data_IF_092958425187
#
_entry.id   IF_092958425187
#
_cell.length_a   1.000
_cell.length_b   1.000
_cell.length_c   1.000
_cell.angle_alpha   90.00
_cell.angle_beta   90.00
_cell.angle_gamma   90.00
#
_symmetry.space_group_name_H-M   'P 1'
#
loop_
_entity.id
_entity.type
_entity.pdbx_description
1 polymer ?
#
# COMPACT_ATOMS: atom_id res chain seq x y z
N UNK A 1 9.97 15.09 -15.40
CA UNK A 1 9.81 14.67 -14.23
C UNK A 1 11.35 15.16 -13.02
N UNK A 2 11.89 15.66 -13.38
CA UNK A 2 13.10 16.27 -12.52
C UNK A 2 13.03 17.16 -11.43
N UNK A 3 11.77 17.17 -10.64
CA UNK A 3 11.27 18.20 -9.54
C UNK A 3 11.67 17.27 -8.12
N UNK A 4 11.20 15.99 -8.69
CA UNK A 4 11.51 14.86 -7.17
C UNK A 4 13.18 15.12 -6.58
N UNK A 5 14.16 15.93 -7.33
CA UNK A 5 15.54 15.70 -7.23
C UNK A 5 16.25 16.77 -6.79
N UNK A 6 16.06 17.69 -6.53
CA UNK A 6 16.72 19.04 -6.00
C UNK A 6 16.06 19.94 -5.02
N UNK A 7 17.25 20.55 -4.01
CA UNK A 7 16.87 21.75 -3.50
C UNK A 7 17.84 23.35 -3.81
N UNK A 8 17.00 24.09 -3.52
CA UNK A 8 17.46 25.38 -3.15
C UNK A 8 16.81 26.78 -3.80
N UNK A 9 16.38 27.86 -3.20
CA UNK A 9 16.79 28.49 -2.28
C UNK A 9 15.76 29.66 -1.81
N UNK A 10 15.22 30.19 -0.73
CA UNK A 10 14.41 31.46 -0.47
C UNK A 10 14.66 32.78 -1.54
N UNK A 11 13.34 33.75 -1.56
CA UNK A 11 13.66 34.96 -1.08
C UNK A 11 12.32 35.64 -0.76
N UNK A 12 12.45 36.56 0.17
CA UNK A 12 11.83 37.30 0.73
C UNK A 12 9.96 37.59 0.51
N UNK A 13 9.21 38.11 1.62
CA UNK A 13 8.64 39.29 1.63
C UNK A 13 7.24 39.02 1.45
N UNK A 14 5.55 39.34 1.39
CA UNK A 14 5.27 39.98 2.67
C UNK A 14 3.69 40.59 2.25
N UNK A 15 3.09 40.46 3.45
CA UNK A 15 1.61 41.26 3.25
C UNK A 15 0.56 40.34 3.61
N UNK A 16 -0.29 41.15 4.77
CA UNK A 16 -1.41 40.14 5.69
C UNK A 16 -2.93 40.81 4.94
N UNK A 17 -3.74 39.78 5.38
CA UNK A 17 -5.19 40.07 5.54
C UNK A 17 -6.11 38.98 6.00
N UNK A 18 -6.80 39.39 7.64
CA UNK A 18 -7.76 38.16 8.13
C UNK A 18 -8.82 38.93 7.47
N UNK A 19 -9.92 37.77 7.26
CA UNK A 19 -11.22 38.30 7.17
C UNK A 19 -11.97 36.63 7.75
N UNK A 20 -12.79 37.10 8.69
CA UNK A 20 -13.54 36.03 9.37
C UNK A 20 -14.99 35.79 8.60
N UNK A 21 -15.24 34.91 8.20
CA UNK A 21 -16.76 34.51 8.30
C UNK A 21 -17.36 33.20 8.58
N UNK A 22 -18.55 33.03 8.98
CA UNK A 22 -19.27 32.82 9.90
C UNK A 22 -19.91 31.21 9.38
N UNK A 23 -19.22 29.87 9.89
CA UNK A 23 -20.24 28.90 10.14
C UNK A 23 -21.32 28.62 10.00
N UNK A 24 -21.80 27.72 8.52
CA UNK A 24 -22.79 27.00 8.67
C UNK A 24 -23.17 25.29 9.30
N UNK A 25 -24.21 25.23 9.71
CA UNK A 25 -24.59 23.76 10.26
C UNK A 25 -24.27 23.06 9.54
N UNK A 26 -23.35 21.75 10.04
CA UNK A 26 -22.76 20.10 8.98
C UNK A 26 -24.31 19.55 8.92
N UNK A 27 -24.90 19.58 7.76
CA UNK A 27 -25.92 18.64 7.82
C UNK A 27 -24.98 17.04 7.84
N UNK A 28 -25.22 15.69 8.53
CA UNK A 28 -24.91 14.82 8.38
C UNK A 28 -25.01 14.27 7.24
N UNK A 29 -23.86 13.93 6.43
CA UNK A 29 -23.71 12.99 5.45
C UNK A 29 -23.16 11.70 5.37
N UNK A 30 -24.98 10.86 5.49
CA UNK A 30 -25.05 9.37 5.93
C UNK A 30 -24.04 9.03 4.06
N UNK A 31 -22.81 8.31 4.61
CA UNK A 31 -22.18 7.43 3.93
C UNK A 31 -22.58 5.85 3.31
N UNK A 32 -23.86 6.39 2.62
CA UNK A 32 -24.75 5.16 1.87
C UNK A 32 -25.38 5.53 1.03
N UNK A 33 -24.92 4.77 -0.67
CA UNK A 33 -25.63 4.13 -1.60
C UNK A 33 -25.59 5.72 -2.34
N UNK A 34 -24.80 5.53 -3.53
CA UNK A 34 -24.66 5.87 -4.99
C UNK A 34 -24.05 4.58 -5.74
N UNK A 35 -24.69 3.63 -5.88
CA UNK A 35 -24.21 2.12 -6.52
C UNK A 35 -25.21 2.81 -8.10
N UNK A 36 -24.33 3.00 -9.22
CA UNK A 36 -25.51 3.04 -10.16
C UNK A 36 -26.39 1.93 -10.96
N UNK A 37 -27.20 2.48 -11.82
CA UNK A 37 -28.33 1.75 -11.86
C UNK A 37 -27.82 0.31 -12.20
N UNK A 38 -28.70 -0.93 -11.88
CA UNK A 38 -27.95 -2.25 -12.65
C UNK A 38 -28.66 -1.91 -14.02
N UNK A 39 -27.81 -2.59 -15.04
CA UNK A 39 -27.76 -2.63 -16.37
C UNK A 39 -26.71 -2.22 -17.40
N UNK A 40 -26.14 -1.29 -16.88
CA UNK A 40 -24.66 -0.60 -17.81
C UNK A 40 -23.96 -2.10 -17.45
N UNK A 41 -23.24 -2.39 -19.21
CA UNK A 41 -22.41 -3.42 -19.07
C UNK A 41 -20.60 -3.12 -18.63
N UNK A 42 -20.29 -3.98 -17.96
CA UNK A 42 -19.17 -3.51 -16.84
C UNK A 42 -17.62 -3.68 -17.77
N UNK A 43 -17.21 -2.16 -18.12
CA UNK A 43 -16.30 -2.32 -18.77
C UNK A 43 -14.99 -2.94 -18.37
N UNK A 44 -14.75 -4.14 -18.75
CA UNK A 44 -13.40 -4.77 -18.97
C UNK A 44 -12.56 -4.95 -17.93
N UNK A 45 -11.52 -4.89 -18.13
CA UNK A 45 -10.47 -5.14 -16.67
C UNK A 45 -9.63 -4.11 -17.03
N UNK A 46 -8.96 -3.93 -15.88
CA UNK A 46 -8.12 -2.58 -15.15
C UNK A 46 -7.06 -2.53 -16.51
N UNK A 47 -6.34 -1.55 -17.44
CA UNK A 47 -5.07 -1.38 -18.10
C UNK A 47 -4.00 -0.84 -17.37
N UNK A 48 -4.45 0.15 -16.49
CA UNK A 48 -3.35 1.02 -15.90
C UNK A 48 -3.83 0.81 -14.14
N UNK A 49 -2.34 0.27 -13.82
CA UNK A 49 -2.83 0.02 -12.39
C UNK A 49 -0.98 0.52 -11.70
N UNK A 50 -1.70 1.56 -10.80
CA UNK A 50 -0.26 2.14 -10.02
C UNK A 50 -0.55 1.58 -8.36
N UNK A 51 0.68 0.85 -8.11
CA UNK A 51 0.74 0.85 -6.46
C UNK A 51 1.74 1.73 -5.96
N UNK A 52 1.86 2.31 -4.25
CA UNK A 52 2.10 3.51 -4.50
C UNK A 52 2.12 3.32 -2.26
N UNK A 53 3.05 3.07 -2.17
CA UNK A 53 3.31 3.61 -0.35
C UNK A 53 3.59 4.63 0.04
N UNK A 54 2.44 4.98 0.85
CA UNK A 54 2.39 6.29 0.76
C UNK A 54 3.19 7.09 2.60
N UNK A 55 3.38 6.05 2.93
CA UNK A 55 4.27 5.75 4.38
C UNK A 55 3.50 7.65 5.12
N UNK A 56 2.20 7.33 5.34
CA UNK A 56 1.35 8.46 6.03
C UNK A 56 0.38 9.13 4.90
N UNK A 57 -0.34 8.42 4.60
CA UNK A 57 -1.50 9.17 3.67
C UNK A 57 -1.75 11.10 3.85
N UNK A 58 -2.16 11.04 5.49
CA UNK A 58 -2.76 12.60 5.68
C UNK A 58 -1.09 13.47 5.61
N UNK A 59 -0.13 12.76 6.06
CA UNK A 59 1.06 13.93 5.97
C UNK A 59 1.75 13.93 4.20
N UNK A 60 1.22 13.44 3.56
CA UNK A 60 1.85 13.26 2.12
C UNK A 60 0.41 14.62 1.66
N UNK A 61 -0.44 14.57 1.59
CA UNK A 61 -1.91 14.88 1.20
C UNK A 61 -1.45 16.84 2.04
N UNK A 62 -1.29 16.69 3.38
CA UNK A 62 -0.74 18.23 4.06
C UNK A 62 0.48 18.79 3.42
N UNK A 63 1.25 18.03 2.60
CA UNK A 63 2.96 18.35 2.10
C UNK A 63 2.70 18.67 0.91
N UNK A 64 2.05 17.64 0.19
CA UNK A 64 1.74 17.36 -1.50
C UNK A 64 0.87 17.15 -2.09
N UNK A 65 -0.68 17.57 -1.87
CA UNK A 65 -1.63 17.58 -2.61
C UNK A 65 -1.55 18.13 -3.79
N UNK A 66 -1.25 19.25 -4.50
CA UNK A 66 -0.89 20.15 -5.75
C UNK A 66 -0.46 18.83 -6.37
N UNK A 67 0.73 18.09 -6.00
CA UNK A 67 1.52 17.06 -6.92
C UNK A 67 1.29 15.71 -7.25
N UNK A 68 0.08 15.83 -5.85
CA UNK A 68 -0.57 14.18 -5.84
C UNK A 68 -1.66 14.23 -6.56
N UNK A 69 -2.40 15.90 -6.85
CA UNK A 69 -3.68 15.64 -7.79
C UNK A 69 -2.85 15.73 -8.71
N UNK A 70 -1.97 16.36 -9.39
CA UNK A 70 -1.55 16.59 -10.30
C UNK A 70 -1.33 15.43 -11.21
N UNK A 71 -0.54 14.15 -10.37
CA UNK A 71 0.09 13.27 -10.76
C UNK A 71 -1.41 11.98 -11.31
N UNK A 72 -2.05 12.25 -10.35
CA UNK A 72 -3.24 11.45 -10.60
C UNK A 72 -4.05 11.63 -11.64
N UNK A 73 -4.47 12.84 -11.66
CA UNK A 73 -4.96 13.75 -12.88
C UNK A 73 -4.22 13.33 -14.29
N UNK A 74 -2.99 13.47 -14.58
CA UNK A 74 -1.96 12.97 -15.48
C UNK A 74 -2.10 11.01 -15.89
N UNK A 75 -1.81 10.61 -14.81
CA UNK A 75 -1.35 9.55 -15.20
C UNK A 75 -2.73 8.60 -14.85
N UNK A 76 -3.93 8.92 -14.19
CA UNK A 76 -5.66 8.80 -14.54
C UNK A 76 -5.76 7.33 -14.97
N UNK A 77 -4.99 6.20 -13.86
CA UNK A 77 -4.83 5.37 -13.31
C UNK A 77 -6.54 4.75 -13.50
N UNK A 78 -6.62 3.24 -13.68
CA UNK A 78 -7.66 2.50 -13.69
C UNK A 78 -7.92 2.13 -12.41
N UNK A 79 -6.92 1.35 -11.29
CA UNK A 79 -6.70 1.45 -10.01
C UNK A 79 -5.61 2.00 -9.74
N UNK A 80 -5.76 2.25 -8.24
CA UNK A 80 -4.88 2.59 -7.94
C UNK A 80 -4.82 2.60 -6.15
N UNK A 81 -3.86 1.47 -5.79
CA UNK A 81 -3.44 0.86 -4.32
C UNK A 81 -2.54 1.72 -3.71
N UNK A 82 -2.77 1.95 -2.69
CA UNK A 82 -1.67 2.76 -1.57
C UNK A 82 -1.34 1.90 -0.54
N UNK A 83 -0.59 1.87 0.28
CA UNK A 83 -0.14 0.85 1.23
C UNK A 83 0.50 1.90 2.00
N UNK A 84 0.68 1.84 3.76
CA UNK A 84 0.53 2.61 4.91
C UNK A 84 0.04 4.02 4.72
N UNK A 85 -1.58 3.64 4.83
CA UNK A 85 -2.47 4.73 4.91
C UNK A 85 -1.98 5.57 5.99
N UNK A 86 -1.97 4.89 7.08
CA UNK A 86 -1.59 5.31 8.56
C UNK A 86 -3.01 5.58 9.28
N UNK A 87 -4.07 5.46 8.73
CA UNK A 87 -4.94 5.48 9.61
C UNK A 87 -5.57 4.43 10.32
N UNK A 88 -5.95 5.08 12.05
CA UNK A 88 -6.49 3.98 12.86
C UNK A 88 -8.01 3.47 12.48
N UNK A 89 -8.52 2.14 12.36
CA UNK A 89 -9.73 2.04 12.16
C UNK A 89 -10.45 2.58 13.19
N UNK A 90 -11.85 2.55 12.82
CA UNK A 90 -13.11 3.60 13.88
C UNK A 90 -13.44 1.50 14.31
N UNK A 91 -14.00 2.23 15.57
CA UNK A 91 -14.87 1.07 16.53
C UNK A 91 -15.27 1.91 18.26
N UNK A 92 -15.46 1.20 18.59
CA UNK A 92 -16.27 1.49 20.23
C UNK A 92 -15.54 2.92 20.85
N UNK A 93 -15.86 3.77 21.33
CA UNK A 93 -15.28 4.90 21.80
C UNK A 93 -14.47 4.22 22.74
N UNK A 94 -12.90 4.80 22.42
CA UNK A 94 -11.54 4.67 23.05
C UNK A 94 -11.45 3.14 22.69
N UNK A 95 -11.25 2.34 22.00
CA UNK A 95 -10.77 1.20 21.33
C UNK A 95 -9.29 1.64 21.36
N UNK A 96 -8.44 0.60 21.97
CA UNK A 96 -6.92 0.39 21.65
C UNK A 96 -6.37 -0.83 20.67
N UNK A 97 -5.54 -0.64 20.52
CA UNK A 97 -4.66 -2.04 20.05
C UNK A 97 -4.91 -3.17 20.05
N UNK A 98 -5.16 -4.27 20.01
CA UNK A 98 -5.13 -5.79 20.11
C UNK A 98 -6.28 -6.19 21.50
N UNK A 99 -7.08 -5.09 21.86
CA UNK A 99 -8.33 -5.13 22.57
C UNK A 99 -9.55 -6.35 22.21
N UNK A 100 -9.25 -6.72 21.50
CA UNK A 100 -10.26 -7.81 20.85
C UNK A 100 -11.61 -6.79 20.43
N UNK A 101 -11.96 -5.72 20.30
CA UNK A 101 -13.46 -5.48 19.92
C UNK A 101 -13.32 -5.11 18.58
N UNK A 102 -14.42 -5.16 18.05
CA UNK A 102 -14.65 -5.36 16.39
C UNK A 102 -14.28 -3.87 16.37
N UNK A 103 -13.90 -4.03 15.02
CA UNK A 103 -13.32 -2.66 14.21
C UNK A 103 -13.99 -2.79 12.90
N UNK A 104 -14.32 -0.83 12.37
CA UNK A 104 -14.80 -0.86 11.35
C UNK A 104 -13.88 -0.48 10.33
N UNK A 105 -13.22 -1.37 9.93
CA UNK A 105 -12.10 -1.23 8.99
C UNK A 105 -12.03 -0.65 7.63
N UNK A 106 -13.49 -0.18 7.30
CA UNK A 106 -13.52 0.76 6.47
C UNK A 106 -13.34 2.45 6.80
N UNK A 107 -13.43 2.69 7.84
CA UNK A 107 -13.72 3.76 7.92
C UNK A 107 -13.14 4.31 9.01
N UNK A 108 -11.90 5.57 9.13
CA UNK A 108 -11.00 6.21 10.35
C UNK A 108 -11.45 6.49 11.20
N UNK A 109 -10.85 6.00 12.64
CA UNK A 109 -11.48 6.47 14.26
C UNK A 109 -10.86 8.23 13.74
N UNK A 110 -11.89 8.86 15.17
CA UNK A 110 -11.80 10.12 15.32
C UNK A 110 -12.68 10.54 16.75
N UNK A 111 -11.31 9.62 17.87
CA UNK A 111 -11.38 9.67 18.97
C UNK A 111 -10.77 11.00 19.15
N UNK A 112 -9.70 10.79 18.81
CA UNK A 112 -9.23 12.46 19.20
C UNK A 112 -9.15 13.30 18.38
N UNK A 113 -8.90 14.92 18.45
CA UNK A 113 -8.57 15.66 17.46
C UNK A 113 -8.13 15.60 16.44
N UNK A 114 -6.40 14.91 16.62
CA UNK A 114 -5.70 14.72 15.53
C UNK A 114 -5.90 14.09 14.58
N UNK A 115 -6.95 12.47 14.97
CA UNK A 115 -7.07 11.32 14.70
C UNK A 115 -8.69 12.29 13.03
N UNK A 116 -9.66 12.89 14.07
CA UNK A 116 -10.49 13.57 13.08
C UNK A 116 -9.84 14.08 11.89
N UNK A 117 -8.80 15.19 12.01
CA UNK A 117 -8.34 16.17 11.57
C UNK A 117 -7.79 15.34 10.15
N UNK A 118 -7.01 14.41 10.61
CA UNK A 118 -6.45 13.70 9.63
C UNK A 118 -7.48 13.18 8.69
N UNK A 119 -8.61 12.42 9.06
CA UNK A 119 -9.60 11.65 7.99
C UNK A 119 -10.22 12.95 7.68
N UNK A 120 -10.75 13.88 8.06
CA UNK A 120 -11.30 15.42 7.55
C UNK A 120 -10.35 15.62 6.51
N UNK A 121 -9.03 15.54 6.50
CA UNK A 121 -8.05 15.89 5.63
C UNK A 121 -8.26 15.10 4.30
N UNK A 122 -8.34 13.65 4.26
CA UNK A 122 -8.41 13.06 3.64
C UNK A 122 -9.70 12.76 2.77
N UNK A 123 -10.47 12.90 3.46
CA UNK A 123 -12.28 13.43 2.95
C UNK A 123 -11.80 14.72 2.18
N UNK A 124 -12.02 15.46 2.70
CA UNK A 124 -12.10 17.22 1.31
C UNK A 124 -10.84 17.10 0.62
N UNK A 125 -9.74 16.28 0.69
CA UNK A 125 -8.87 16.38 -0.62
C UNK A 125 -8.89 15.14 -1.44
N UNK A 126 -8.39 13.76 -1.30
CA UNK A 126 -8.53 12.80 -2.31
C UNK A 126 -9.72 12.24 -2.62
N UNK A 127 -10.62 12.50 -1.81
CA UNK A 127 -12.07 11.29 -1.53
C UNK A 127 -12.70 12.34 -2.65
N UNK A 128 -13.42 13.77 -2.26
CA UNK A 128 -14.04 14.65 -2.76
C UNK A 128 -13.59 14.99 -4.04
N UNK A 129 -11.94 14.96 -4.45
CA UNK A 129 -11.72 14.94 -5.36
C UNK A 129 -12.37 14.46 -6.85
N UNK A 130 -12.09 12.79 -6.15
CA UNK A 130 -12.03 12.08 -7.25
C UNK A 130 -13.49 10.61 -6.92
N UNK A 131 -14.42 11.18 -6.06
CA UNK A 131 -15.47 10.66 -5.68
C UNK A 131 -16.83 9.82 -7.05
N UNK A 132 -16.79 10.98 -7.83
CA UNK A 132 -17.07 10.84 -9.15
C UNK A 132 -16.43 9.64 -10.05
N UNK A 133 -15.26 9.30 -9.74
CA UNK A 133 -14.66 8.99 -10.57
C UNK A 133 -13.88 7.30 -10.35
N UNK A 134 -13.82 7.24 -8.96
CA UNK A 134 -13.42 6.45 -8.53
C UNK A 134 -14.25 5.51 -7.08
N UNK A 135 -14.36 4.49 -6.83
CA UNK A 135 -14.73 3.69 -5.78
C UNK A 135 -13.63 3.88 -5.01
N UNK A 136 -13.84 4.01 -3.17
CA UNK A 136 -12.81 4.00 -2.31
C UNK A 136 -12.99 2.68 -1.39
N UNK A 137 -11.92 1.43 -1.42
CA UNK A 137 -12.11 0.43 -0.39
C UNK A 137 -10.75 0.70 0.23
N UNK A 138 -11.21 0.69 1.64
CA UNK A 138 -10.37 0.72 3.23
C UNK A 138 -9.93 -0.23 3.77
N UNK A 139 -8.85 -0.67 4.17
CA UNK A 139 -8.95 -2.04 4.96
C UNK A 139 -7.80 -1.39 5.97
N UNK A 140 -8.32 -0.90 7.29
CA UNK A 140 -7.24 -0.19 8.03
C UNK A 140 -6.99 -0.85 8.92
N UNK A 141 -5.69 -0.27 10.31
CA UNK A 141 -5.47 -1.36 11.36
C UNK A 141 -5.92 -0.79 12.67
N UNK A 142 -5.81 -0.97 13.52
CA UNK A 142 -6.52 -0.88 15.06
C UNK A 142 -5.31 0.58 15.47
N UNK A 143 -4.41 0.23 14.61
CA UNK A 143 -3.75 2.01 15.02
C UNK A 143 -2.94 2.55 13.76
N UNK A 144 -2.15 3.33 14.17
CA UNK A 144 -1.72 4.29 13.22
C UNK A 144 -0.44 3.85 13.07
N UNK A 145 -0.30 2.91 12.31
CA UNK A 145 0.98 1.63 11.27
C UNK A 145 0.81 1.27 10.06
N UNK A 146 -0.25 0.86 9.72
CA UNK A 146 -0.38 -0.17 8.61
C UNK A 146 -1.18 0.66 7.86
N UNK A 147 -2.50 -0.03 7.34
CA UNK A 147 -3.55 0.12 6.39
C UNK A 147 -3.24 0.40 5.17
N UNK A 148 -4.70 -0.04 4.46
CA UNK A 148 -4.46 0.00 2.73
C UNK A 148 -5.56 1.18 2.12
N UNK A 149 -5.59 1.39 1.13
CA UNK A 149 -6.82 1.90 0.17
C UNK A 149 -6.12 1.14 -0.93
N UNK A 150 -7.57 0.93 -1.88
CA UNK A 150 -7.56 0.98 -3.13
C UNK A 150 -8.78 1.74 -3.89
N UNK A 151 -8.72 2.37 -4.77
CA UNK A 151 -9.22 3.00 -5.56
C UNK A 151 -9.76 2.53 -6.90
N UNK A 152 -10.99 2.50 -7.15
CA UNK A 152 -11.23 1.64 -8.44
C UNK A 152 -12.23 2.47 -9.49
N UNK A 153 -11.80 2.47 -10.59
CA UNK A 153 -12.50 3.33 -11.34
C UNK A 153 -14.02 2.48 -11.77
N UNK A 154 -14.70 3.78 -11.34
CA UNK A 154 -16.15 3.46 -11.09
C UNK A 154 -16.92 2.43 -12.15
N UNK A 155 -16.47 2.58 -13.45
CA UNK A 155 -16.73 2.03 -14.76
C UNK A 155 -16.16 0.37 -15.03
N UNK A 156 -15.16 -0.11 -14.32
CA UNK A 156 -14.91 -1.05 -14.04
C UNK A 156 -15.42 -2.46 -13.33
N UNK A 157 -16.26 -1.87 -12.02
CA UNK A 157 -17.00 -3.08 -11.52
C UNK A 157 -16.28 -4.37 -11.25
N UNK A 158 -15.66 -4.28 -10.62
CA UNK A 158 -15.15 -5.95 -10.35
C UNK A 158 -16.09 -6.91 -9.80
N UNK A 159 -16.51 -7.93 -9.92
CA UNK A 159 -17.27 -9.27 -9.22
C UNK A 159 -17.01 -9.16 -8.00
N UNK A 160 -15.86 -9.01 -7.50
CA UNK A 160 -15.82 -9.03 -5.62
C UNK A 160 -14.89 -8.44 -5.31
N UNK A 161 -14.80 -7.65 -3.45
CA UNK A 161 -13.83 -7.08 -3.37
C UNK A 161 -13.84 -7.73 -1.83
N UNK A 162 -12.43 -8.27 -1.95
CA UNK A 162 -12.36 -9.24 -0.76
C UNK A 162 -11.17 -8.41 0.39
N UNK A 163 -10.90 -8.29 1.72
CA UNK A 163 -9.94 -7.88 2.43
C UNK A 163 -8.96 -8.87 2.93
N UNK A 164 -9.26 -10.41 2.90
CA UNK A 164 -8.27 -11.30 2.90
C UNK A 164 -8.11 -12.59 2.10
N UNK A 165 -7.03 -13.13 1.67
CA UNK A 165 -6.76 -14.25 0.74
C UNK A 165 -7.47 -15.52 0.80
N UNK A 166 -8.72 -15.52 2.17
CA UNK A 166 -9.20 -16.48 1.95
C UNK A 166 -10.30 -16.83 1.21
N UNK A 167 -10.59 -16.46 -0.34
CA UNK A 167 -11.40 -16.75 -1.34
C UNK A 167 -10.64 -16.63 -2.16
N UNK A 168 -9.01 -17.38 -2.11
CA UNK A 168 -8.51 -18.13 -3.25
C UNK A 168 -9.17 -19.03 -3.29
N UNK A 169 -9.31 -19.76 -4.60
CA UNK A 169 -10.19 -21.05 -4.96
C UNK A 169 -11.66 -20.95 -4.84
N UNK A 170 -12.21 -20.28 -4.36
CA UNK A 170 -13.94 -20.38 -4.26
C UNK A 170 -14.60 -19.17 -5.53
N UNK A 171 -15.58 -20.09 -6.08
CA UNK A 171 -16.53 -19.40 -6.83
C UNK A 171 -16.93 -18.11 -6.35
N UNK A 172 -16.88 -17.20 -7.01
CA UNK A 172 -16.48 -15.75 -6.35
C UNK A 172 -18.28 -15.47 -6.70
N UNK A 173 -19.09 -16.17 -6.67
CA UNK A 173 -20.52 -16.01 -6.79
C UNK A 173 -21.06 -15.55 -5.51
N UNK A 174 -20.56 -15.35 -4.60
CA UNK A 174 -20.69 -15.10 -3.06
C UNK A 174 -19.56 -14.35 -2.75
N UNK A 175 -19.39 -13.21 -1.99
CA UNK A 175 -18.96 -12.31 -1.19
C UNK A 175 -18.92 -10.61 -1.18
N UNK A 176 -20.56 -10.68 -1.52
CA UNK A 176 -21.20 -9.29 -1.19
C UNK A 176 -22.49 -9.11 -0.09
N UNK A 177 -21.80 -9.92 0.96
CA UNK A 177 -22.75 -9.49 2.53
C UNK A 177 -21.92 -8.36 2.98
N UNK A 178 -22.40 -7.08 3.04
CA UNK A 178 -21.63 -6.38 3.58
C UNK A 178 -21.80 -6.10 5.15
N UNK A 179 -22.53 -7.20 5.55
CA UNK A 179 -22.39 -7.55 6.91
C UNK A 179 -21.29 -8.42 7.92
N UNK A 180 -20.88 -9.37 7.16
CA UNK A 180 -20.17 -10.62 7.25
C UNK A 180 -18.40 -10.41 6.59
N UNK A 181 -18.06 -9.17 6.27
CA UNK A 181 -16.71 -8.99 4.95
C UNK A 181 -15.22 -9.24 6.39
N UNK A 182 -14.49 -10.35 6.45
CA UNK A 182 -13.52 -10.43 6.69
C UNK A 182 -12.37 -9.57 6.60
N UNK A 183 -12.08 -9.15 7.44
CA UNK A 183 -10.83 -8.25 7.31
C UNK A 183 -9.43 -9.01 7.87
N UNK A 184 -8.34 -8.47 6.94
CA UNK A 184 -6.91 -8.46 7.52
C UNK A 184 -6.88 -8.45 8.77
N UNK A 185 -6.19 -8.58 10.33
CA UNK A 185 -6.40 -8.03 11.33
C UNK A 185 -5.46 -6.66 11.23
N UNK A 186 -4.91 -6.42 10.13
CA UNK A 186 -3.76 -5.40 10.24
C UNK A 186 -3.90 -4.16 8.97
N UNK A 187 -5.01 -4.70 8.19
CA UNK A 187 -5.62 -3.81 7.49
C UNK A 187 -4.64 -3.98 6.13
N UNK A 188 -3.97 -4.98 5.94
CA UNK A 188 -2.79 -5.43 4.84
C UNK A 188 -2.95 -6.19 3.54
N UNK A 189 -4.50 -6.23 3.49
CA UNK A 189 -5.26 -7.25 2.10
C UNK A 189 -6.42 -6.38 1.20
N UNK A 190 -6.38 -6.52 0.08
CA UNK A 190 -7.35 -6.20 -0.73
C UNK A 190 -7.30 -6.46 -1.89
N UNK A 191 -8.25 -7.28 -2.04
CA UNK A 191 -8.42 -8.39 -3.35
C UNK A 191 -9.53 -7.88 -3.94
N UNK A 192 -9.36 -7.53 -5.17
CA UNK A 192 -10.28 -7.23 -6.29
C UNK A 192 -10.46 -8.22 -7.57
N UNK A 193 -11.50 -9.02 -7.98
CA UNK A 193 -11.59 -9.99 -8.99
C UNK A 193 -12.29 -9.10 -10.00
N UNK A 194 -11.24 -8.80 -11.14
CA UNK A 194 -12.44 -8.73 -12.76
C UNK A 194 -12.23 -9.62 -13.57
N UNK A 195 -12.56 -9.32 -14.36
CA UNK A 195 -13.39 -10.02 -15.74
C UNK A 195 -12.39 -11.38 -15.96
N UNK A 196 -11.57 -11.17 -16.24
CA UNK A 196 -10.28 -12.00 -16.68
C UNK A 196 -9.12 -12.71 -15.87
N UNK A 197 -8.93 -11.62 -14.73
CA UNK A 197 -7.67 -11.56 -13.46
C UNK A 197 -8.42 -11.58 -12.12
N UNK A 198 -7.70 -11.85 -10.73
CA UNK A 198 -7.84 -11.38 -9.42
C UNK A 198 -6.81 -10.23 -9.13
N UNK A 199 -6.44 -8.95 -8.70
CA UNK A 199 -6.04 -7.92 -8.49
C UNK A 199 -5.66 -8.62 -6.60
N UNK A 200 -4.50 -8.68 -6.12
CA UNK A 200 -4.22 -8.76 -5.24
C UNK A 200 -3.38 -7.76 -4.56
N UNK A 201 -3.52 -6.55 -3.65
CA UNK A 201 -2.79 -5.86 -3.43
C UNK A 201 -2.65 -6.07 -1.83
N UNK A 202 -1.02 -5.83 -1.64
CA UNK A 202 -0.83 -6.01 0.07
C UNK A 202 0.19 -5.10 0.54
N UNK A 203 0.26 -5.09 1.67
CA UNK A 203 1.48 -4.42 2.67
C UNK A 203 1.95 -5.76 3.75
N UNK A 204 3.27 -6.14 2.41
CA UNK A 204 3.60 -7.08 3.83
C UNK A 204 4.10 -6.49 5.20
N UNK A 205 4.26 -7.35 5.72
CA UNK A 205 5.13 -6.91 7.30
C UNK A 205 6.68 -7.13 7.39
N UNK A 206 7.57 -5.72 7.66
CA UNK A 206 8.46 -5.58 7.92
C UNK A 206 9.24 -6.98 8.66
N UNK A 207 10.18 -7.28 8.14
CA UNK A 207 11.27 -8.79 9.11
C UNK A 207 11.36 -7.93 10.67
N UNK A 208 11.52 -6.48 10.51
CA UNK A 208 11.93 -5.93 12.56
C UNK A 208 13.45 -6.41 12.58
N UNK A 209 14.00 -7.01 14.21
CA UNK A 209 14.88 -7.29 14.71
C UNK A 209 14.82 -7.95 15.16
N UNK A 210 14.02 -8.88 15.83
CA UNK A 210 13.63 -9.20 16.96
C UNK A 210 12.97 -10.45 16.68
N UNK A 211 13.06 -11.44 17.54
CA UNK A 211 12.40 -12.91 17.26
C UNK A 211 10.44 -13.08 17.19
N UNK A 212 9.96 -11.50 17.72
CA UNK A 212 8.13 -11.67 17.56
C UNK A 212 8.64 -11.56 15.84
N UNK A 213 9.15 -10.46 15.59
CA UNK A 213 9.07 -9.81 13.77
C UNK A 213 9.36 -10.84 12.91
N UNK A 214 10.31 -11.52 13.46
CA UNK A 214 10.62 -12.63 12.92
C UNK A 214 9.32 -13.69 12.14
N UNK A 215 9.07 -13.93 13.47
CA UNK A 215 8.17 -14.94 13.13
C UNK A 215 6.65 -14.75 12.62
N UNK A 216 6.19 -13.13 13.06
CA UNK A 216 5.49 -12.62 12.57
C UNK A 216 5.57 -12.38 10.74
N UNK A 217 6.37 -12.31 10.08
CA UNK A 217 6.89 -12.47 9.02
C UNK A 217 6.92 -13.70 8.19
N UNK A 218 7.63 -14.90 8.98
CA UNK A 218 7.28 -16.20 8.49
C UNK A 218 6.24 -16.43 8.40
N UNK A 219 5.51 -16.60 9.17
CA UNK A 219 3.62 -16.56 9.03
C UNK A 219 2.80 -15.62 8.08
N UNK A 220 3.50 -14.83 8.06
CA UNK A 220 2.65 -13.97 6.78
C UNK A 220 3.06 -14.46 5.25
N UNK A 221 4.35 -14.84 5.10
CA UNK A 221 4.84 -15.48 3.81
C UNK A 221 4.16 -16.91 3.84
N UNK A 222 4.10 -17.62 4.56
CA UNK A 222 3.38 -18.68 4.79
C UNK A 222 2.30 -18.99 3.81
N UNK A 223 1.35 -18.07 4.92
CA UNK A 223 -0.01 -17.61 4.45
C UNK A 223 -0.29 -17.13 3.87
N UNK A 224 0.45 -16.47 2.89
CA UNK A 224 0.46 -15.91 1.61
C UNK A 224 0.61 -17.12 0.77
N UNK A 225 1.55 -17.42 0.52
CA UNK A 225 1.74 -19.05 -0.12
C UNK A 225 0.76 -19.75 -0.14
N UNK A 226 0.43 -20.45 0.84
CA UNK A 226 -1.03 -21.26 0.81
C UNK A 226 -2.59 -20.73 0.13
N UNK A 227 -2.59 -19.51 0.11
CA UNK A 227 -3.62 -19.03 -0.61
C UNK A 227 -3.75 -19.07 -1.14
N UNK A 228 -2.12 -18.15 -2.19
CA UNK A 228 -1.79 -17.89 -4.12
C UNK A 228 -1.80 -19.46 -4.20
N UNK A 229 -1.54 -20.46 -3.82
CA UNK A 229 -1.19 -21.62 -4.70
C UNK A 229 -2.73 -22.49 -4.58
N UNK A 230 -3.61 -21.88 -4.23
CA UNK A 230 -5.16 -22.33 -3.98
C UNK A 230 -6.29 -21.43 -4.96
N UNK A 231 -5.45 -20.42 -5.83
CA UNK A 231 -6.01 -19.90 -6.91
C UNK A 231 -6.52 -20.38 -7.75
N UNK A 232 -7.38 -19.88 -8.49
CA UNK A 232 -7.94 -20.68 -9.88
C UNK A 232 -8.12 -20.29 -10.90
N UNK A 233 -7.76 -18.69 -10.93
CA UNK A 233 -7.58 -17.57 -11.78
C UNK A 233 -6.03 -17.48 -12.17
N UNK A 234 -6.09 -16.09 -12.89
CA UNK A 234 -4.97 -15.45 -13.34
C UNK A 234 -4.95 -14.38 -11.99
N UNK A 235 -3.33 -14.17 -11.79
CA UNK A 235 -3.38 -13.27 -10.46
C UNK A 235 -2.31 -12.20 -10.94
N UNK A 236 -2.98 -10.75 -10.62
CA UNK A 236 -1.76 -10.12 -10.78
C UNK A 236 -1.55 -9.56 -9.21
N UNK A 237 -0.97 -9.52 -8.46
CA UNK A 237 -0.07 -9.73 -7.21
C UNK A 237 1.15 -8.16 -7.12
N UNK A 238 0.30 -7.37 -6.30
CA UNK A 238 0.83 -5.71 -6.17
C UNK A 238 0.80 -5.28 -5.02
N UNK A 239 1.90 -4.35 -4.95
CA UNK A 239 2.01 -3.70 -3.13
C UNK A 239 3.70 -3.98 -2.39
N UNK A 240 3.58 -2.90 -1.35
CA UNK A 240 5.15 -3.12 -1.00
C UNK A 240 5.25 -4.65 0.01
N UNK A 241 5.88 -5.34 -0.61
CA UNK A 241 6.40 -6.83 -0.43
C UNK A 241 6.95 -6.77 0.53
N UNK A 242 7.84 -5.35 0.89
CA UNK A 242 8.99 -5.30 2.23
C UNK A 242 10.28 -6.48 1.48
N UNK A 243 10.56 -6.94 0.36
CA UNK A 243 11.48 -7.70 0.40
C UNK A 243 12.30 -7.24 -0.91
N UNK A 244 13.48 -6.83 -1.39
CA UNK A 244 14.20 -6.90 -2.50
C UNK A 244 15.02 -8.13 -2.82
N UNK A 245 14.28 -9.03 -3.83
CA UNK A 245 14.61 -10.45 -4.19
C UNK A 245 16.21 -10.88 -4.20
N UNK A 246 16.64 -10.20 -5.40
CA UNK A 246 18.18 -9.89 -6.07
C UNK A 246 18.48 -9.09 -6.00
N UNK A 247 20.14 -9.94 -5.65
CA UNK A 247 21.47 -8.70 -5.50
C UNK A 247 21.45 -6.92 -5.97
N UNK A 248 20.71 -7.33 -7.16
CA UNK A 248 20.98 -5.95 -8.28
C UNK A 248 19.34 -5.36 -7.66
N UNK A 249 18.47 -5.63 -6.89
CA UNK A 249 17.31 -5.10 -6.68
C UNK A 249 17.88 -3.83 -5.49
N UNK A 250 19.19 -3.97 -4.75
CA UNK A 250 19.81 -2.88 -3.34
C UNK A 250 21.16 -2.34 -3.89
N UNK A 251 21.34 -0.73 -3.79
CA UNK A 251 22.31 -0.03 -4.14
C UNK A 251 23.41 -0.56 -3.71
N UNK A 252 23.53 -1.69 -2.73
CA UNK A 252 24.78 -1.88 -1.70
C UNK A 252 24.40 -3.28 -1.65
N UNK A 253 24.24 -4.79 -2.44
CA UNK A 253 24.26 -5.97 -1.88
C UNK A 253 25.07 -6.06 -0.66
N UNK A 254 26.36 -6.26 -0.46
CA UNK A 254 27.62 -6.88 0.76
C UNK A 254 26.85 -6.15 1.48
N UNK A 255 26.55 -4.81 2.21
CA UNK A 255 26.57 -4.55 3.01
C UNK A 255 25.09 -4.07 3.35
N UNK A 256 24.50 -4.92 2.91
CA UNK A 256 22.99 -5.15 3.34
C UNK A 256 22.72 -6.26 3.66
N UNK A 257 23.84 -7.14 3.17
CA UNK A 257 23.75 -8.78 3.56
C UNK A 257 24.48 -8.85 4.98
N UNK A 258 25.57 -8.04 5.44
CA UNK A 258 26.56 -8.54 6.13
C UNK A 258 25.74 -7.57 7.61
N UNK A 259 24.87 -6.98 7.54
CA UNK A 259 23.65 -6.23 8.84
C UNK A 259 23.50 -7.06 9.50
N UNK A 260 23.71 -7.24 10.61
CA UNK A 260 23.62 -8.14 11.92
C UNK A 260 23.37 -7.12 13.00
N UNK A 261 21.63 -7.52 13.62
CA UNK A 261 21.44 -6.62 14.57
C UNK A 261 21.50 -7.42 16.39
N UNK A 262 22.31 -8.18 16.23
CA UNK A 262 23.11 -9.39 17.36
C UNK A 262 22.21 -10.81 17.64
N UNK A 263 22.70 -11.92 17.76
CA UNK A 263 22.19 -13.37 18.00
C UNK A 263 20.78 -14.10 17.38
N UNK A 264 20.81 -12.96 16.04
CA UNK A 264 19.74 -13.75 15.39
C UNK A 264 20.16 -15.13 14.49
N UNK A 265 18.88 -15.83 14.02
CA UNK A 265 19.32 -17.06 13.50
C UNK A 265 19.88 -16.80 11.78
N UNK A 266 20.51 -17.81 11.14
CA UNK A 266 21.49 -17.08 10.41
C UNK A 266 20.74 -17.29 8.84
N UNK A 267 19.30 -17.18 9.02
CA UNK A 267 18.50 -16.93 7.89
C UNK A 267 17.78 -15.88 7.82
N UNK A 268 18.05 -14.85 9.13
CA UNK A 268 17.39 -13.64 9.56
C UNK A 268 18.49 -12.33 9.41
N UNK A 269 19.73 -12.79 9.04
CA UNK A 269 20.81 -11.94 8.99
C UNK A 269 20.79 -11.32 7.60
N UNK A 270 21.09 -9.66 7.24
CA UNK A 270 20.63 -9.52 6.97
C UNK A 270 20.03 -8.32 7.32
N UNK A 271 19.96 -6.71 6.03
CA UNK A 271 18.60 -5.98 6.65
C UNK A 271 17.41 -6.22 6.60
N UNK A 272 16.50 -5.92 7.17
CA UNK A 272 14.67 -6.27 6.92
C UNK A 272 14.53 -5.80 5.42
N UNK A 273 13.69 -6.91 4.97
CA UNK A 273 13.57 -6.30 3.36
C UNK A 273 14.76 -7.39 2.37
N UNK A 274 16.14 -7.90 2.80
CA UNK A 274 17.48 -8.18 2.37
C UNK A 274 18.06 -9.72 2.81
N UNK A 275 17.01 -9.98 4.10
CA UNK A 275 17.63 -10.90 4.75
C UNK A 275 17.41 -12.87 4.30
N UNK A 276 18.14 -13.36 4.05
CA UNK A 276 18.44 -14.43 3.18
C UNK A 276 17.20 -15.33 3.16
N UNK A 277 16.26 -15.13 4.45
CA UNK A 277 15.23 -15.86 4.79
C UNK A 277 14.02 -15.44 3.89
N UNK A 278 14.27 -13.99 3.95
CA UNK A 278 13.09 -13.42 3.31
C UNK A 278 12.91 -12.99 1.88
N UNK A 279 14.24 -13.60 1.41
CA UNK A 279 14.56 -14.10 -0.14
C UNK A 279 14.42 -15.12 -0.93
N UNK A 280 14.58 -15.89 -0.11
CA UNK A 280 14.45 -17.38 -0.31
C UNK A 280 13.03 -17.82 0.02
N UNK A 281 12.18 -16.73 0.36
CA UNK A 281 10.94 -17.36 0.76
C UNK A 281 10.10 -16.85 -0.28
N UNK A 282 10.41 -15.89 -0.35
CA UNK A 282 9.92 -14.57 -2.28
C UNK A 282 10.11 -15.68 -3.05
N UNK A 283 11.18 -16.04 -3.66
CA UNK A 283 11.64 -17.01 -4.88
C UNK A 283 10.88 -18.16 -4.69
N UNK A 284 10.64 -18.42 -3.58
CA UNK A 284 10.10 -19.89 -3.17
C UNK A 284 8.06 -19.38 -3.60
N UNK A 285 7.98 -18.63 -3.24
CA UNK A 285 6.52 -18.30 -3.42
C UNK A 285 6.22 -17.65 -4.95
N UNK A 286 7.12 -17.25 -5.56
CA UNK A 286 7.62 -17.29 -6.70
C UNK A 286 6.95 -18.55 -7.28
N UNK A 287 7.75 -19.23 -7.68
CA UNK A 287 7.88 -20.80 -7.94
C UNK A 287 6.63 -21.69 -7.62
N UNK A 288 6.14 -21.57 -6.48
CA UNK A 288 5.42 -22.68 -6.01
C UNK A 288 3.65 -21.97 -6.47
N UNK A 289 3.84 -20.41 -6.02
CA UNK A 289 2.22 -19.94 -6.78
C UNK A 289 2.84 -19.79 -8.38
N UNK A 290 3.34 -20.56 -9.26
CA UNK A 290 3.72 -20.19 -10.48
C UNK A 290 3.48 -18.50 -10.94
N UNK A 291 4.43 -17.53 -10.54
CA UNK A 291 4.08 -15.91 -10.45
C UNK A 291 5.54 -16.06 -11.25
N UNK A 292 5.76 -14.68 -12.09
CA UNK A 292 6.71 -14.07 -12.35
C UNK A 292 6.92 -12.37 -11.68
N UNK A 293 8.33 -11.87 -11.64
CA UNK A 293 8.20 -10.37 -11.55
C UNK A 293 8.19 -10.22 -12.53
N UNK A 294 7.00 -9.06 -12.65
CA UNK A 294 6.79 -8.84 -14.07
C UNK A 294 7.73 -7.46 -14.48
N UNK A 295 8.68 -6.72 -13.28
CA UNK A 295 9.16 -5.56 -13.60
C UNK A 295 10.66 -6.60 -14.43
N UNK A 296 11.18 -7.27 -13.59
CA UNK A 296 12.32 -8.07 -14.10
C UNK A 296 12.31 -8.61 -15.38
N UNK A 297 11.38 -9.19 -15.65
CA UNK A 297 10.85 -9.67 -16.92
C UNK A 297 11.01 -9.02 -17.56
N UNK A 298 10.59 -7.92 -17.70
CA UNK A 298 10.66 -6.74 -18.92
C UNK A 298 11.73 -5.85 -18.86
N UNK A 299 12.61 -6.30 -17.85
CA UNK A 299 13.73 -5.22 -17.82
C UNK A 299 15.04 -6.32 -17.40
N UNK A 300 15.50 -6.92 -18.05
CA UNK A 300 15.94 -8.10 -18.20
C UNK A 300 17.59 -7.33 -18.00
N UNK A 301 18.33 -7.11 -17.34
CA UNK A 301 19.69 -6.32 -17.22
C UNK A 301 20.05 -6.57 -15.65
N UNK A 302 21.55 -7.22 -15.83
CA UNK A 302 22.74 -7.29 -15.04
C UNK A 302 23.39 -5.98 -14.61
N UNK A 303 23.27 -4.87 -15.32
CA UNK A 303 23.61 -4.20 -14.91
C UNK A 303 23.55 -3.18 -13.34
N UNK A 304 23.79 -3.01 -12.59
CA UNK A 304 23.54 -1.99 -11.79
C UNK A 304 23.23 -0.59 -11.96
N UNK A 305 21.84 -0.51 -11.39
CA UNK A 305 21.40 0.69 -12.23
C UNK A 305 22.15 1.87 -11.08
N UNK A 306 22.38 2.86 -11.82
CA UNK A 306 22.98 4.58 -10.94
C UNK A 306 21.69 4.39 -9.68
N UNK A 307 23.13 5.01 -8.67
CA UNK A 307 22.41 4.69 -7.55
C UNK A 307 21.80 5.90 -6.89
N UNK A 308 21.41 6.94 -7.51
CA UNK A 308 21.03 8.02 -8.05
C UNK A 308 19.43 8.18 -8.62
N UNK A 309 19.08 7.08 -9.15
CA UNK A 309 17.98 6.51 -10.17
C UNK A 309 17.14 6.02 -9.71
N UNK A 310 15.81 5.86 -10.17
CA UNK A 310 14.83 5.48 -9.62
C UNK A 310 14.57 3.84 -9.59
N UNK A 311 15.69 3.32 -10.21
CA UNK A 311 15.67 1.73 -10.45
C UNK A 311 16.07 1.08 -9.18
N UNK A 312 16.29 1.45 -8.08
CA UNK A 312 15.92 0.61 -6.90
C UNK A 312 15.09 0.75 -5.85
N UNK A 313 14.66 -0.44 -5.84
CA UNK A 313 13.29 -0.77 -4.86
C UNK A 313 14.12 -0.36 -3.17
N UNK A 314 15.07 -0.60 -3.39
CA UNK A 314 15.46 0.31 -1.55
C UNK A 314 16.88 0.72 -2.24
N UNK A 315 17.54 2.37 -1.44
CA UNK A 315 18.15 2.84 -1.47
C UNK A 315 18.88 3.38 -0.90
N UNK A 316 20.41 4.07 -0.49
CA UNK A 316 21.15 4.61 0.87
C UNK A 316 22.27 4.39 0.62
N UNK A 317 22.97 4.74 1.38
CA UNK A 317 24.56 4.43 1.77
C UNK A 317 25.01 4.30 2.61
N UNK A 318 25.95 3.30 2.78
CA UNK A 318 27.11 2.42 3.66
C UNK A 318 27.08 3.86 4.98
N UNK A 319 27.29 3.41 6.32
CA UNK A 319 27.49 5.09 6.97
C UNK A 319 28.65 4.96 6.62
N UNK A 320 29.23 6.46 6.36
CA UNK A 320 30.94 7.27 6.13
C UNK A 320 30.54 7.45 7.77
N UNK A 321 31.32 7.23 8.51
CA UNK A 321 31.91 7.48 9.87
C UNK A 321 30.25 7.90 11.00
N UNK A 322 29.71 6.88 10.57
CA UNK A 322 28.46 7.00 12.25
C UNK A 322 28.08 5.45 12.62
N UNK A 323 26.89 5.57 13.30
CA UNK A 323 26.73 3.85 13.81
C UNK A 323 25.73 3.57 13.17
N UNK A 324 25.00 4.49 12.32
CA UNK A 324 24.00 4.53 11.98
C UNK A 324 23.71 4.44 10.58
N UNK A 325 23.41 3.49 9.30
CA UNK A 325 22.69 4.02 8.04
C UNK A 325 21.72 4.97 7.83
N UNK A 326 21.83 5.77 6.71
CA UNK A 326 20.16 6.68 6.89
C UNK A 326 20.26 5.48 5.09
N UNK A 327 18.71 4.93 4.76
CA UNK A 327 18.25 4.41 3.80
C UNK A 327 17.21 5.43 3.48
N UNK A 328 17.14 5.59 2.40
CA UNK A 328 15.66 5.89 1.85
C UNK A 328 15.45 4.82 0.86
N UNK A 329 13.82 5.02 0.44
CA UNK A 329 12.88 4.40 -0.10
C UNK A 329 12.59 2.99 0.10
N UNK A 330 11.38 3.00 1.06
CA UNK A 330 10.51 1.88 1.18
C UNK A 330 9.26 1.84 -0.10
N UNK A 331 9.72 0.75 -0.90
CA UNK A 331 8.55 1.25 -1.92
C UNK A 331 9.31 0.41 -3.24
N UNK A 332 8.36 -0.41 -3.42
CA UNK A 332 7.92 -1.37 -4.66
C UNK A 332 8.38 -0.13 -5.82
N UNK A 333 8.71 -0.95 -7.23
CA UNK A 333 8.66 -0.12 -8.33
C UNK A 333 7.26 -0.32 -9.01
N UNK A 334 6.84 1.20 -9.06
CA UNK A 334 5.80 1.00 -9.71
C UNK A 334 5.59 0.62 -11.18
N UNK A 335 5.09 0.01 -11.32
CA UNK A 335 4.72 -0.67 -13.20
C UNK A 335 4.31 0.49 -14.17
N UNK A 336 5.61 0.43 -14.89
CA UNK A 336 5.79 1.57 -15.90
C UNK A 336 4.63 0.81 -17.21
N UNK A 337 3.63 1.37 -17.54
CA UNK A 337 2.90 1.18 -18.84
C UNK A 337 3.37 -0.01 -19.59
N UNK A 338 2.07 -1.13 -19.40
CA UNK A 338 2.17 -2.32 -20.71
C UNK A 338 1.41 -1.46 -21.56
N UNK A 339 2.54 -1.09 -22.58
CA UNK A 339 1.65 -0.95 -24.03
C UNK A 339 1.36 -2.03 -24.99
#
# INVERSE_FOLDING_TARGET
MDRFLVRRSKPDGTGVSKDAEASPKRQRTNSAQDDPAPGAEALGDPQKIISWNANGLAVQLRNNWSLIKQFLENEDPDVLCLQEVRLPAAGPKGCKRGDGQKRSRGEAKYDSAQEKADWDLVQRTLVATFAKMYSFHWSLADWKYAGTLMMIRRSLRPSCITYTCSTFGMDHAAHFDPANRKWHPEGRIICASFATFDLLATYSPNNGSDPESFARRAAWDKALNEAVVQRNRPLLWIGDLNVAAERIDVTHPDWFAQQCYQGEPADMRGQPGFTEGERRRFKELLVTGRLVDAYRRLHPSDDVPPAAGPYFTWRGHPPVHQTVAKYHGKGSLVGKRVT
#
